data_IF_765773633856
#
_entry.id   IF_765773633856
#
_cell.length_a   1.000
_cell.length_b   1.000
_cell.length_c   1.000
_cell.angle_alpha   90.00
_cell.angle_beta   90.00
_cell.angle_gamma   90.00
#
_symmetry.space_group_name_H-M   'P 1'
#
loop_
_entity.id
_entity.type
_entity.pdbx_description
1 polymer ?
#
# COMPACT_ATOMS: atom_id res chain seq x y z
N UNK A 1 23.54 55.01 -45.49
CA UNK A 1 21.73 54.07 -45.04
C UNK A 1 22.38 52.84 -45.59
N UNK A 2 22.41 52.11 -43.97
CA UNK A 2 22.61 50.85 -43.81
C UNK A 2 20.99 49.83 -44.18
N UNK A 3 20.76 48.98 -44.75
CA UNK A 3 19.91 48.41 -45.96
C UNK A 3 19.50 47.52 -44.18
N UNK A 4 18.05 48.04 -44.26
CA UNK A 4 17.14 47.13 -42.97
C UNK A 4 17.54 45.69 -43.26
N UNK A 5 17.67 44.65 -43.93
CA UNK A 5 17.80 43.31 -44.35
C UNK A 5 19.13 42.88 -43.76
N UNK A 6 20.14 43.60 -43.58
CA UNK A 6 21.60 43.09 -42.74
C UNK A 6 21.07 43.06 -41.03
N UNK A 7 20.52 43.71 -40.48
CA UNK A 7 20.06 44.29 -39.27
C UNK A 7 18.98 43.32 -38.76
N UNK A 8 18.49 42.22 -39.49
CA UNK A 8 17.40 40.87 -39.25
C UNK A 8 18.45 40.28 -39.38
N UNK A 9 18.92 39.76 -40.79
CA UNK A 9 20.21 39.25 -39.85
C UNK A 9 21.68 38.89 -39.06
N UNK A 10 21.64 39.98 -38.69
CA UNK A 10 22.55 40.18 -37.59
C UNK A 10 21.74 39.60 -36.21
N UNK A 11 20.69 39.81 -35.94
CA UNK A 11 19.81 39.69 -34.95
C UNK A 11 19.52 38.45 -34.94
N UNK A 12 19.07 37.76 -35.98
CA UNK A 12 19.03 36.37 -35.96
C UNK A 12 20.23 35.17 -35.56
N UNK A 13 21.12 35.87 -36.02
CA UNK A 13 22.71 35.40 -35.73
C UNK A 13 23.21 35.51 -34.39
N UNK A 14 22.94 36.61 -33.94
CA UNK A 14 23.20 36.39 -32.25
C UNK A 14 22.08 35.60 -31.29
N UNK A 15 20.98 35.27 -31.44
CA UNK A 15 20.11 34.64 -30.94
C UNK A 15 20.23 32.95 -31.26
N UNK A 16 20.41 32.54 -32.09
CA UNK A 16 20.92 31.43 -33.15
C UNK A 16 22.53 31.26 -31.91
N UNK A 17 23.36 31.69 -31.88
CA UNK A 17 24.72 32.05 -31.28
C UNK A 17 24.15 31.99 -29.67
N UNK A 18 23.18 32.55 -28.65
CA UNK A 18 22.99 32.77 -27.28
C UNK A 18 22.14 31.33 -26.99
N UNK A 19 21.48 30.58 -27.94
CA UNK A 19 20.88 29.38 -27.92
C UNK A 19 21.72 28.48 -27.79
N UNK A 20 22.93 28.51 -28.65
CA UNK A 20 23.89 27.30 -29.14
C UNK A 20 24.61 27.58 -27.70
N UNK A 21 25.09 28.72 -27.28
CA UNK A 21 26.06 28.88 -25.58
C UNK A 21 25.03 28.11 -24.84
N UNK A 22 24.04 28.66 -24.48
CA UNK A 22 22.93 28.16 -23.42
C UNK A 22 23.00 26.78 -23.69
N UNK A 23 23.07 26.09 -24.59
CA UNK A 23 22.79 24.22 -24.63
C UNK A 23 24.05 23.79 -24.56
N UNK A 24 25.11 24.42 -24.64
CA UNK A 24 26.72 23.85 -24.60
C UNK A 24 26.63 23.97 -23.10
N UNK A 25 26.77 25.23 -22.61
CA UNK A 25 26.26 25.59 -20.93
C UNK A 25 26.25 24.46 -19.92
N UNK A 26 24.99 24.01 -20.71
CA UNK A 26 23.82 23.01 -19.86
C UNK A 26 24.22 21.55 -19.64
N UNK A 27 25.24 21.11 -21.19
CA UNK A 27 25.64 20.22 -21.56
C UNK A 27 26.93 20.23 -20.26
N UNK A 28 27.57 21.18 -20.15
CA UNK A 28 29.24 21.26 -19.75
C UNK A 28 28.73 20.87 -17.80
N UNK A 29 27.39 21.18 -17.50
CA UNK A 29 27.50 21.05 -16.27
C UNK A 29 26.50 19.63 -15.95
N UNK A 30 26.32 18.90 -16.57
CA UNK A 30 25.57 17.53 -16.51
C UNK A 30 27.21 16.30 -16.82
N UNK A 31 28.09 16.93 -16.98
CA UNK A 31 29.07 15.94 -17.44
C UNK A 31 29.99 15.26 -15.93
N UNK A 32 30.02 16.00 -14.23
CA UNK A 32 29.76 16.00 -13.58
C UNK A 32 30.01 14.76 -12.70
N UNK A 33 29.27 13.65 -13.01
CA UNK A 33 29.04 12.78 -12.47
C UNK A 33 28.98 11.30 -13.37
N UNK A 34 30.39 10.51 -12.49
CA UNK A 34 30.77 9.24 -13.18
C UNK A 34 30.10 8.37 -13.85
N UNK A 35 30.04 7.28 -14.37
CA UNK A 35 28.94 6.05 -14.30
C UNK A 35 29.73 4.94 -13.43
N UNK A 36 28.69 4.49 -12.59
CA UNK A 36 28.78 3.77 -11.20
C UNK A 36 28.05 2.58 -12.16
N UNK A 37 28.88 1.48 -13.42
CA UNK A 37 28.23 0.71 -13.51
C UNK A 37 28.08 -0.57 -13.01
N UNK A 38 27.03 -0.84 -12.49
CA UNK A 38 26.78 -2.24 -12.47
C UNK A 38 27.27 -3.40 -11.78
N UNK A 39 26.98 -3.33 -10.46
CA UNK A 39 26.35 -4.51 -10.12
C UNK A 39 25.59 -5.02 -9.26
N UNK A 40 24.34 -5.03 -9.68
CA UNK A 40 23.03 -5.55 -8.81
C UNK A 40 22.82 -7.50 -9.46
N UNK A 41 23.69 -7.64 -9.01
CA UNK A 41 23.33 -9.24 -8.87
C UNK A 41 24.03 -10.40 -7.56
N UNK A 42 23.12 -10.06 -6.01
CA UNK A 42 22.85 -10.87 -5.08
C UNK A 42 22.03 -10.37 -4.33
N UNK A 43 20.71 -10.85 -4.07
CA UNK A 43 20.24 -10.47 -2.70
C UNK A 43 21.04 -11.35 -1.68
N UNK A 44 21.04 -10.56 -0.92
CA UNK A 44 22.02 -10.83 0.48
C UNK A 44 20.64 -10.17 1.67
N UNK A 45 20.54 -11.77 2.44
CA UNK A 45 19.05 -11.21 3.48
C UNK A 45 20.48 -10.90 4.23
N UNK A 46 19.80 -9.53 5.04
CA UNK A 46 20.39 -8.63 5.96
C UNK A 46 19.93 -9.67 7.62
N UNK A 47 20.34 -10.48 7.82
CA UNK A 47 20.58 -11.42 8.91
C UNK A 47 20.91 -9.98 10.31
N UNK A 48 19.76 -9.74 10.86
CA UNK A 48 20.64 -8.50 12.06
C UNK A 48 21.62 -10.28 12.95
N UNK A 49 22.92 -9.42 13.38
CA UNK A 49 23.64 -10.59 14.03
C UNK A 49 23.84 -9.92 15.27
N UNK A 50 23.91 -9.95 16.46
CA UNK A 50 23.76 -9.72 18.02
C UNK A 50 25.27 -9.76 18.47
N UNK A 51 25.26 -8.64 19.13
CA UNK A 51 27.06 -8.32 19.48
C UNK A 51 27.79 -9.47 20.21
N UNK A 52 28.96 -9.75 19.84
CA UNK A 52 29.75 -10.95 20.43
C UNK A 52 30.36 -10.60 22.00
N UNK A 53 30.31 -11.60 22.67
CA UNK A 53 30.81 -11.27 24.36
C UNK A 53 31.88 -12.39 23.96
N UNK A 54 33.26 -12.46 24.40
CA UNK A 54 34.01 -12.92 23.89
C UNK A 54 34.26 -14.01 25.48
N UNK A 55 34.02 -15.13 25.12
CA UNK A 55 34.08 -16.19 26.71
C UNK A 55 34.06 -17.67 25.57
N UNK A 56 34.87 -18.15 25.74
CA UNK A 56 35.06 -19.88 26.03
C UNK A 56 34.55 -20.98 24.97
N UNK A 57 35.74 -21.70 24.66
CA UNK A 57 35.28 -22.90 23.36
C UNK A 57 34.54 -23.75 24.39
N UNK A 58 33.83 -24.31 23.84
CA UNK A 58 32.98 -25.50 24.17
C UNK A 58 32.08 -25.80 23.63
N UNK A 59 32.24 -27.24 22.43
CA UNK A 59 31.09 -28.43 22.02
C UNK A 59 30.41 -27.92 20.72
N UNK A 60 30.74 -27.42 19.83
CA UNK A 60 30.08 -27.77 18.40
C UNK A 60 28.87 -29.10 18.53
N UNK A 61 27.65 -28.62 18.69
CA UNK A 61 26.50 -29.46 18.78
C UNK A 61 26.13 -28.94 17.53
N UNK A 62 26.19 -30.19 16.30
CA UNK A 62 25.41 -29.61 15.34
C UNK A 62 23.98 -29.56 15.27
N UNK A 63 23.30 -28.30 15.90
CA UNK A 63 21.88 -28.09 15.29
C UNK A 63 21.47 -28.47 14.03
N UNK A 64 20.63 -29.70 14.16
CA UNK A 64 19.80 -29.80 12.91
C UNK A 64 18.76 -28.74 12.82
N UNK A 65 18.91 -27.82 12.24
CA UNK A 65 18.05 -26.57 11.63
C UNK A 65 17.30 -27.33 10.89
N UNK A 66 15.74 -27.73 11.76
CA UNK A 66 14.62 -28.06 11.29
C UNK A 66 14.25 -27.19 10.11
N UNK A 67 14.13 -27.43 8.39
CA UNK A 67 13.64 -26.69 7.71
C UNK A 67 12.08 -26.59 7.58
N UNK A 68 12.00 -25.36 8.28
CA UNK A 68 10.82 -24.70 7.88
C UNK A 68 10.53 -24.25 6.32
N UNK A 69 8.93 -24.83 5.93
CA UNK A 69 8.79 -23.92 4.69
C UNK A 69 7.86 -22.04 5.06
N UNK A 70 8.18 -21.45 3.86
CA UNK A 70 7.87 -20.19 3.98
C UNK A 70 6.45 -19.97 4.26
N UNK A 71 6.12 -18.56 4.90
CA UNK A 71 4.83 -17.96 5.20
C UNK A 71 5.13 -16.90 3.77
N UNK A 72 4.05 -17.02 2.94
CA UNK A 72 3.75 -16.71 1.61
C UNK A 72 3.08 -14.96 1.87
N UNK A 73 2.76 -14.18 1.69
CA UNK A 73 2.05 -13.18 1.60
C UNK A 73 1.29 -12.51 0.36
N UNK A 74 0.38 -12.64 -0.03
CA UNK A 74 -0.69 -12.11 -0.98
C UNK A 74 -0.05 -11.18 -1.23
N UNK A 75 0.49 -10.98 -2.29
CA UNK A 75 0.75 -9.23 -2.95
C UNK A 75 -0.54 -9.11 -3.94
N UNK A 76 -0.78 -7.48 -4.11
CA UNK A 76 -1.57 -7.43 -5.17
C UNK A 76 -0.75 -7.46 -6.70
N UNK A 77 -1.15 -7.83 -7.74
CA UNK A 77 -0.64 -7.84 -8.91
C UNK A 77 -0.16 -7.12 -9.36
N UNK A 78 -0.07 -5.67 -9.19
CA UNK A 78 0.49 -4.20 -9.59
C UNK A 78 -0.39 -3.09 -9.02
N UNK A 79 -0.55 -2.02 -9.73
CA UNK A 79 -1.05 -0.88 -9.93
C UNK A 79 -2.82 -1.21 -9.94
N UNK A 80 -3.94 -0.71 -8.95
CA UNK A 80 -5.02 -0.40 -9.79
C UNK A 80 -5.38 -0.30 -10.97
N UNK A 81 -6.46 -1.17 -11.44
CA UNK A 81 -7.24 -0.66 -13.03
C UNK A 81 -8.48 0.19 -12.42
N UNK A 82 -8.71 1.26 -13.68
CA UNK A 82 -9.82 2.00 -13.23
C UNK A 82 -11.10 1.00 -14.68
N UNK A 83 -12.20 0.57 -13.91
CA UNK A 83 -12.92 -0.12 -14.88
C UNK A 83 -13.80 1.02 -15.54
N UNK A 84 -13.88 0.93 -16.51
CA UNK A 84 -14.64 1.79 -17.81
C UNK A 84 -16.10 1.91 -17.25
N UNK A 85 -16.68 2.75 -17.66
CA UNK A 85 -18.04 2.66 -17.68
C UNK A 85 -18.35 2.46 -19.18
N UNK A 86 -19.32 1.39 -19.40
CA UNK A 86 -19.47 1.15 -20.74
C UNK A 86 -18.84 -0.62 -21.31
N UNK A 87 -19.14 -1.36 -22.38
CA UNK A 87 -19.11 -2.00 -22.65
C UNK A 87 -18.69 -2.05 -24.33
N UNK A 88 -18.14 -2.55 -25.03
CA UNK A 88 -17.28 -2.70 -26.22
C UNK A 88 -19.25 -3.26 -27.06
N UNK A 89 -18.81 -3.14 -28.52
CA UNK A 89 -19.91 -4.04 -28.82
C UNK A 89 -20.40 -5.42 -28.88
N UNK A 90 -19.18 -6.27 -28.03
CA UNK A 90 -19.38 -7.46 -27.27
C UNK A 90 -19.54 -8.09 -26.07
N UNK A 91 -20.27 -6.81 -25.65
CA UNK A 91 -20.90 -6.71 -24.26
C UNK A 91 -19.56 -6.89 -23.42
N UNK A 92 -17.93 -6.50 -23.61
CA UNK A 92 -17.01 -6.43 -22.47
C UNK A 92 -16.68 -4.93 -21.84
N UNK A 93 -16.14 -5.09 -20.76
CA UNK A 93 -16.09 -3.93 -20.20
C UNK A 93 -14.55 -3.99 -19.87
N UNK A 94 -13.90 -2.62 -20.68
CA UNK A 94 -12.59 -2.45 -20.26
C UNK A 94 -11.99 -2.04 -19.12
N UNK A 95 -10.73 -1.80 -19.27
CA UNK A 95 -9.84 -1.31 -17.79
C UNK A 95 -8.62 -0.48 -18.52
N UNK A 96 -8.63 0.28 -17.36
CA UNK A 96 -7.57 1.32 -17.93
C UNK A 96 -6.37 1.02 -16.83
N UNK A 97 -4.95 1.53 -16.84
CA UNK A 97 -4.25 2.16 -16.11
C UNK A 97 -4.13 3.27 -15.77
N UNK A 98 -3.56 3.77 -14.61
CA UNK A 98 -3.29 5.38 -14.21
C UNK A 98 -2.64 6.16 -15.04
N UNK A 99 -1.78 5.35 -15.41
CA UNK A 99 -1.26 5.71 -16.27
C UNK A 99 -1.27 6.91 -17.39
N UNK A 100 -2.32 5.97 -18.22
CA UNK A 100 -3.27 6.20 -19.31
C UNK A 100 -3.49 7.72 -19.45
N UNK A 101 -4.16 8.19 -18.06
CA UNK A 101 -4.96 9.25 -18.34
C UNK A 101 -3.74 10.71 -17.92
N UNK A 102 -3.13 9.49 -16.51
CA UNK A 102 -1.83 10.56 -16.13
C UNK A 102 -0.09 11.16 -16.42
N UNK A 103 -0.51 10.01 -17.51
CA UNK A 103 0.59 10.62 -19.00
C UNK A 103 0.19 11.93 -19.77
N UNK A 104 -0.60 12.35 -19.55
CA UNK A 104 -1.00 13.58 -20.29
C UNK A 104 -1.42 14.58 -19.83
N UNK A 105 -1.61 14.19 -18.24
CA UNK A 105 -2.06 15.41 -16.91
C UNK A 105 -0.89 15.73 -15.66
N UNK A 106 -1.35 16.55 -15.95
CA UNK A 106 -0.10 17.11 -14.47
C UNK A 106 -0.36 16.72 -13.37
N UNK A 107 0.17 16.07 -12.00
CA UNK A 107 -0.74 16.08 -11.07
C UNK A 107 -1.00 17.79 -10.67
N UNK A 108 -2.19 17.61 -10.00
CA UNK A 108 -2.45 19.24 -9.16
C UNK A 108 -2.62 18.77 -7.43
N UNK A 109 -1.64 19.21 -6.81
CA UNK A 109 -1.09 19.38 -5.42
C UNK A 109 -2.20 19.84 -4.50
N UNK A 110 -3.44 20.68 -5.04
CA UNK A 110 -4.83 21.26 -4.58
C UNK A 110 -5.72 20.26 -4.02
N UNK A 111 -5.33 19.18 -4.91
CA UNK A 111 -6.09 18.16 -5.29
C UNK A 111 -5.89 17.69 -3.86
N UNK A 112 -6.34 17.54 -2.58
CA UNK A 112 -6.05 16.85 -1.28
C UNK A 112 -7.56 15.87 -0.95
N UNK A 113 -8.49 16.72 -1.19
CA UNK A 113 -9.92 15.24 -0.81
C UNK A 113 -10.55 15.50 -2.12
N UNK A 114 -11.69 14.71 -1.99
CA UNK A 114 -13.30 14.45 -2.48
C UNK A 114 -13.60 15.57 -3.28
N UNK A 115 -13.82 16.20 -2.46
CA UNK A 115 -14.38 17.83 -2.87
C UNK A 115 -13.50 18.60 -3.55
N UNK A 116 -12.35 18.35 -3.88
CA UNK A 116 -11.26 19.17 -4.81
C UNK A 116 -11.11 18.42 -5.98
N UNK A 117 -11.68 18.01 -6.15
CA UNK A 117 -11.92 16.50 -7.42
C UNK A 117 -13.44 16.98 -8.42
N UNK A 118 -12.93 17.96 -9.11
CA UNK A 118 -13.75 18.88 -10.44
C UNK A 118 -13.79 17.78 -11.66
N UNK A 119 -13.06 16.62 -12.19
CA UNK A 119 -12.92 15.91 -13.21
C UNK A 119 -13.10 14.75 -13.04
N UNK A 120 -12.20 13.86 -12.92
CA UNK A 120 -11.86 12.55 -12.69
C UNK A 120 -12.31 11.96 -11.46
N UNK A 121 -12.15 10.76 -11.38
CA UNK A 121 -12.42 10.30 -9.61
C UNK A 121 -13.66 10.81 -9.05
N UNK A 122 -14.24 11.37 -9.80
CA UNK A 122 -15.56 12.07 -8.76
C UNK A 122 -16.38 10.99 -7.79
N UNK A 123 -16.78 11.12 -6.76
CA UNK A 123 -17.58 9.94 -6.06
C UNK A 123 -16.54 9.01 -4.71
N UNK A 124 -15.81 9.33 -5.22
CA UNK A 124 -14.69 8.89 -4.03
C UNK A 124 -15.15 9.33 -2.94
N UNK A 125 -15.09 8.14 -2.07
CA UNK A 125 -15.38 8.35 -0.26
C UNK A 125 -14.20 8.29 -0.17
N UNK A 126 -13.56 8.98 0.93
CA UNK A 126 -12.50 8.98 1.80
C UNK A 126 -12.40 9.21 3.24
N UNK A 127 -12.57 8.58 4.21
CA UNK A 127 -12.21 8.19 5.55
C UNK A 127 -11.39 7.99 6.33
N UNK A 128 -10.33 8.34 5.59
CA UNK A 128 -8.31 8.32 6.31
C UNK A 128 -8.06 9.19 6.88
N UNK A 129 -8.69 9.80 8.01
CA UNK A 129 -8.61 11.11 8.51
C UNK A 129 -8.16 12.24 7.39
N UNK A 130 -7.13 13.20 8.07
CA UNK A 130 -6.63 14.75 6.76
C UNK A 130 -5.50 14.32 6.06
N UNK A 131 -5.22 12.80 5.73
CA UNK A 131 -4.35 12.61 4.55
C UNK A 131 -4.79 13.54 3.32
N UNK A 132 -3.76 13.98 2.24
CA UNK A 132 -4.00 14.58 1.16
C UNK A 132 -3.64 12.74 -0.15
N UNK A 133 -4.18 12.96 -0.98
CA UNK A 133 -3.92 12.00 -2.02
C UNK A 133 -2.74 11.22 -2.02
N UNK A 134 -1.70 12.34 -1.99
CA UNK A 134 -0.18 12.52 -2.22
C UNK A 134 0.61 12.10 -0.96
N UNK A 135 -0.42 11.84 0.17
CA UNK A 135 0.35 11.56 1.18
C UNK A 135 0.44 9.54 0.75
N UNK A 136 -0.32 9.35 0.15
CA UNK A 136 -0.09 7.64 -0.23
C UNK A 136 0.87 7.73 -1.92
N UNK A 137 -0.32 8.30 -2.64
CA UNK A 137 0.25 8.25 -4.05
C UNK A 137 1.20 9.25 -4.68
N UNK A 138 2.41 8.50 -5.18
CA UNK A 138 3.41 9.10 -6.05
C UNK A 138 2.66 10.44 -7.51
N UNK A 139 2.79 11.54 -7.04
CA UNK A 139 2.33 12.32 -7.87
C UNK A 139 3.31 12.51 -9.58
N UNK A 140 4.44 11.82 -9.51
CA UNK A 140 5.42 11.56 -10.64
C UNK A 140 5.34 10.43 -11.57
N UNK A 141 4.62 9.70 -10.60
CA UNK A 141 4.38 8.20 -10.84
C UNK A 141 3.20 7.54 -10.72
N UNK A 142 1.87 7.58 -11.36
CA UNK A 142 0.72 7.48 -10.67
C UNK A 142 0.38 5.84 -10.72
N UNK A 143 1.96 5.00 -10.99
CA UNK A 143 1.47 3.16 -10.97
C UNK A 143 2.30 3.39 -10.04
N UNK A 144 2.40 4.48 -9.11
CA UNK A 144 3.63 4.21 -8.00
C UNK A 144 2.62 5.14 -6.59
N UNK A 145 3.37 4.59 -5.53
CA UNK A 145 3.18 4.54 -4.42
C UNK A 145 4.34 5.62 -3.78
N UNK A 146 4.48 6.77 -2.64
CA UNK A 146 5.49 6.98 -2.32
C UNK A 146 5.77 7.20 -0.65
N UNK A 147 6.92 6.99 0.00
CA UNK A 147 7.30 7.23 1.60
C UNK A 147 6.94 8.62 1.87
N UNK A 148 6.71 8.69 3.15
CA UNK A 148 7.02 10.51 3.40
C UNK A 148 8.07 11.37 3.27
N UNK A 149 9.02 10.33 3.16
CA UNK A 149 10.39 11.09 2.41
C UNK A 149 10.33 11.16 0.82
N UNK A 150 9.78 10.77 -0.05
CA UNK A 150 9.52 10.95 -1.36
C UNK A 150 9.81 9.21 -1.76
N UNK A 151 10.41 8.66 -1.32
CA UNK A 151 10.80 7.72 -1.98
C UNK A 151 9.81 6.31 -2.28
N UNK A 152 10.35 6.60 -3.76
CA UNK A 152 8.93 5.42 -4.57
C UNK A 152 8.80 3.70 -3.80
N UNK A 153 7.71 3.69 -4.02
CA UNK A 153 7.33 2.66 -3.72
C UNK A 153 5.97 1.83 -4.16
N UNK A 154 6.52 0.31 -5.18
CA UNK A 154 5.22 -0.48 -5.67
C UNK A 154 4.22 -0.53 -5.05
N UNK A 155 3.13 -0.60 -5.74
CA UNK A 155 1.78 -1.22 -5.37
C UNK A 155 1.76 -2.43 -4.29
N UNK A 156 2.67 -3.27 -5.18
CA UNK A 156 3.18 -4.94 -4.42
C UNK A 156 3.86 -4.74 -2.95
N UNK A 157 4.37 -3.62 -2.71
CA UNK A 157 5.02 -3.12 -1.53
C UNK A 157 3.50 -2.38 -0.36
N UNK A 158 2.80 -2.43 -0.54
CA UNK A 158 1.56 -1.34 -0.24
C UNK A 158 1.89 -1.34 1.44
N UNK A 159 1.84 -2.73 1.78
CA UNK A 159 2.02 -2.88 3.13
C UNK A 159 3.18 -2.10 3.98
N UNK A 160 4.32 -1.66 2.91
CA UNK A 160 5.63 -0.56 3.73
C UNK A 160 5.17 0.70 3.51
N UNK A 161 4.28 0.77 2.41
CA UNK A 161 3.62 2.45 2.85
C UNK A 161 2.69 1.96 4.11
N UNK A 162 2.09 1.28 4.62
CA UNK A 162 0.93 1.55 5.27
C UNK A 162 1.95 1.60 6.89
N UNK A 163 2.96 0.74 6.62
CA UNK A 163 3.52 0.41 7.99
C UNK A 163 4.26 1.61 8.58
N UNK A 164 4.70 3.08 7.53
CA UNK A 164 4.77 4.31 8.34
C UNK A 164 3.63 4.81 8.85
N UNK A 165 2.80 4.62 9.08
CA UNK A 165 1.96 5.31 10.23
C UNK A 165 1.18 4.26 11.06
N UNK A 166 1.40 2.90 10.32
CA UNK A 166 0.32 1.96 11.16
C UNK A 166 1.19 0.68 11.83
N UNK A 167 2.39 1.12 12.65
CA UNK A 167 3.42 0.49 12.60
C UNK A 167 3.26 -0.65 13.71
N UNK A 168 2.41 -0.03 15.10
CA UNK A 168 2.10 -1.46 15.54
C UNK A 168 1.08 -2.18 15.56
N UNK A 169 -0.23 -2.79 14.04
CA UNK A 169 -0.79 -3.21 13.40
C UNK A 169 0.45 -4.25 12.37
N UNK A 170 1.68 -3.54 11.97
CA UNK A 170 2.40 -4.41 10.61
C UNK A 170 2.93 -5.05 11.58
N UNK A 171 3.24 -4.58 13.28
CA UNK A 171 3.97 -5.39 13.78
C UNK A 171 3.32 -6.86 14.22
N UNK A 172 1.95 -6.86 14.62
CA UNK A 172 1.31 -7.24 14.92
C UNK A 172 1.02 -8.40 13.14
N UNK A 173 1.14 -8.01 12.37
CA UNK A 173 0.90 -9.00 11.57
C UNK A 173 2.18 -9.69 11.50
N UNK A 174 3.04 -9.13 11.61
CA UNK A 174 4.83 -9.49 11.44
C UNK A 174 4.50 -11.28 12.00
N UNK A 175 4.32 -10.54 13.29
CA UNK A 175 4.00 -11.97 14.64
C UNK A 175 2.61 -12.67 13.96
N UNK A 176 1.66 -12.42 13.26
CA UNK A 176 0.94 -13.92 12.79
C UNK A 176 -0.27 -13.03 13.40
N UNK A 177 -0.71 -12.04 13.97
CA UNK A 177 -2.19 -11.78 14.30
C UNK A 177 -2.99 -11.33 13.20
N UNK A 178 -2.63 -11.22 12.29
CA UNK A 178 -3.73 -10.70 10.69
C UNK A 178 -3.04 -11.39 9.67
N UNK A 179 -3.85 -11.06 8.65
CA UNK A 179 -3.74 -11.55 6.96
C UNK A 179 -4.61 -13.20 7.15
N UNK A 180 -5.02 -13.32 8.08
CA UNK A 180 -5.63 -14.95 8.32
C UNK A 180 -4.77 -16.19 8.26
N UNK A 181 -4.65 -17.17 8.75
CA UNK A 181 -4.12 -18.70 8.02
C UNK A 181 -4.23 -19.34 7.39
N UNK A 182 -4.09 -19.14 5.93
CA UNK A 182 -4.19 -20.65 5.06
C UNK A 182 -3.46 -21.33 5.22
N UNK A 183 -3.75 -22.79 5.00
CA UNK A 183 -2.17 -23.65 4.56
C UNK A 183 -2.00 -24.41 5.90
N UNK A 184 -1.16 -24.62 6.33
CA UNK A 184 -0.12 -25.12 7.15
C UNK A 184 0.07 -23.78 8.58
N UNK A 185 -0.60 -24.38 9.81
CA UNK A 185 0.07 -23.46 10.62
C UNK A 185 1.69 -23.94 11.04
N UNK A 186 1.84 -25.39 11.02
CA UNK A 186 3.30 -26.51 11.74
C UNK A 186 3.92 -25.98 10.09
N UNK A 187 5.28 -24.77 10.23
CA UNK A 187 5.41 -24.34 8.81
C UNK A 187 6.52 -25.71 8.63
N UNK A 188 7.03 -26.79 9.56
CA UNK A 188 7.47 -28.30 9.07
C UNK A 188 6.97 -28.45 8.37
N UNK A 189 5.61 -29.19 8.10
CA UNK A 189 4.26 -29.67 7.05
C UNK A 189 4.28 -29.22 5.54
N UNK A 190 4.72 -27.41 5.63
CA UNK A 190 3.94 -27.12 4.18
C UNK A 190 4.14 -26.03 4.79
N UNK A 191 3.77 -24.81 3.61
CA UNK A 191 3.53 -23.50 3.69
C UNK A 191 2.69 -22.72 4.15
N UNK A 192 3.08 -21.50 4.66
CA UNK A 192 1.58 -20.86 4.95
C UNK A 192 0.93 -19.64 3.91
N UNK A 193 0.02 -19.75 4.08
CA UNK A 193 -0.75 -18.24 3.04
C UNK A 193 -1.58 -17.24 4.00
N UNK A 194 -0.97 -16.19 3.71
CA UNK A 194 -1.54 -14.89 4.23
C UNK A 194 -1.99 -14.09 3.25
N UNK A 195 -2.93 -13.23 3.80
CA UNK A 195 -3.90 -12.34 3.00
C UNK A 195 -2.74 -10.85 2.94
N UNK A 196 -2.37 -9.84 2.64
CA UNK A 196 -2.13 -8.70 2.55
C UNK A 196 -3.25 -8.13 3.16
N UNK A 197 -2.86 -6.42 3.87
CA UNK A 197 -3.69 -5.35 4.37
C UNK A 197 -5.03 -5.18 3.48
N UNK A 198 -4.59 -4.60 1.88
CA UNK A 198 -5.77 -4.25 0.92
C UNK A 198 -6.46 -5.73 0.65
N UNK A 199 -6.28 -7.07 1.05
CA UNK A 199 -7.23 -7.67 0.86
C UNK A 199 -8.29 -7.87 1.23
N UNK A 200 -8.71 -6.80 2.09
CA UNK A 200 -9.58 -6.53 3.21
C UNK A 200 -9.60 -4.93 4.19
N UNK A 201 -9.33 -4.68 3.85
CA UNK A 201 -9.10 -2.97 4.18
C UNK A 201 -9.15 -2.43 3.21
N UNK A 202 -10.36 -1.43 2.45
CA UNK A 202 -10.20 -0.42 1.20
C UNK A 202 -9.00 0.87 2.15
N UNK A 203 -7.91 1.09 1.35
CA UNK A 203 -7.00 1.90 1.80
C UNK A 203 -7.97 3.34 1.90
N UNK A 204 -8.92 3.71 1.03
CA UNK A 204 -9.25 4.98 0.98
C UNK A 204 -10.69 4.85 2.56
N UNK A 205 -10.78 3.65 2.88
CA UNK A 205 -11.68 4.05 3.87
C UNK A 205 -11.18 2.62 4.84
N UNK A 206 -10.03 2.76 5.45
CA UNK A 206 -9.45 0.86 6.03
C UNK A 206 -10.86 0.51 7.53
N UNK A 207 -11.81 1.28 8.05
CA UNK A 207 -11.89 0.76 9.25
C UNK A 207 -12.99 0.08 8.93
N UNK A 208 -12.95 -1.05 9.30
CA UNK A 208 -14.40 -2.45 9.09
C UNK A 208 -15.63 -1.53 9.84
N UNK A 209 -16.52 -1.74 9.22
CA UNK A 209 -17.95 -1.66 9.76
C UNK A 209 -17.82 -2.15 10.88
N UNK A 210 -18.69 -1.85 12.19
CA UNK A 210 -18.99 -2.51 13.42
C UNK A 210 -20.11 -3.88 12.88
N UNK A 211 -19.56 -4.88 13.23
CA UNK A 211 -20.34 -6.41 13.01
C UNK A 211 -21.65 -5.89 14.20
N UNK A 212 -22.94 -6.20 13.44
CA UNK A 212 -23.71 -6.54 14.89
C UNK A 212 -23.73 -8.03 15.02
N UNK A 213 -23.43 -8.05 16.31
CA UNK A 213 -23.36 -9.56 16.70
C UNK A 213 -25.14 -9.75 16.62
N UNK A 214 -25.44 -10.90 15.70
CA UNK A 214 -26.67 -11.31 15.91
C UNK A 214 -27.54 -11.98 17.30
N UNK A 215 -28.62 -12.53 18.01
CA UNK A 215 -28.83 -13.20 18.39
C UNK A 215 -27.33 -14.73 18.85
N UNK A 216 -27.60 -14.25 20.38
CA UNK A 216 -26.35 -15.66 21.19
C UNK A 216 -26.74 -16.77 20.14
N UNK A 217 -25.93 -17.67 19.80
CA UNK A 217 -25.49 -18.92 19.43
C UNK A 217 -26.77 -20.09 20.11
N UNK A 218 -27.61 -20.29 19.17
CA UNK A 218 -28.26 -21.45 20.27
C UNK A 218 -27.56 -22.40 20.74
N UNK A 219 -27.26 -22.56 21.94
CA UNK A 219 -26.32 -23.88 22.75
C UNK A 219 -27.47 -24.74 23.26
N UNK A 220 -27.13 -26.17 22.46
CA UNK A 220 -28.08 -26.97 23.17
C UNK A 220 -28.35 -26.88 24.63
N UNK A 221 -27.29 -26.20 25.53
CA UNK A 221 -27.12 -26.11 27.01
C UNK A 221 -27.85 -25.48 27.56
N UNK A 222 -28.75 -23.87 26.68
CA UNK A 222 -29.31 -22.98 27.24
C UNK A 222 -30.31 -22.94 26.69
N UNK A 223 -30.80 -24.26 26.72
CA UNK A 223 -32.47 -24.21 26.42
C UNK A 223 -33.47 -23.85 28.67
N UNK A 224 -34.25 -22.96 27.75
CA UNK A 224 -34.89 -22.70 28.87
C UNK A 224 -35.34 -23.64 29.61
N UNK A 225 -35.23 -24.26 31.21
CA UNK A 225 -36.16 -24.92 31.50
C UNK A 225 -37.56 -24.48 31.41
N UNK A 226 -38.13 -25.44 30.31
CA UNK A 226 -39.49 -25.42 30.94
C UNK A 226 -39.77 -25.26 32.21
N UNK A 227 -40.78 -23.94 32.24
CA UNK A 227 -41.31 -23.54 33.47
C UNK A 227 -42.53 -24.56 33.98
N UNK A 228 -42.39 -25.09 34.49
CA UNK A 228 -43.58 -26.12 35.54
C UNK A 228 -43.50 -25.39 36.39
N UNK A 229 -44.69 -24.08 36.22
CA UNK A 229 -45.43 -22.90 36.99
C UNK A 229 -46.17 -23.71 37.70
N UNK A 230 -46.29 -24.85 38.58
CA UNK A 230 -47.00 -25.06 39.53
C UNK A 230 -47.23 -24.15 40.93
N UNK A 231 -48.06 -23.19 40.61
CA UNK A 231 -48.08 -22.54 42.02
C UNK A 231 -49.14 -23.13 42.37
N UNK A 232 -48.96 -24.46 43.59
CA UNK A 232 -49.78 -24.38 44.15
C UNK A 232 -50.23 -23.24 45.62
N UNK A 233 -50.96 -22.41 45.58
CA UNK A 233 -50.79 -21.52 46.21
C UNK A 233 -50.81 -21.76 47.81
N UNK A 234 -49.85 -20.44 48.61
CA UNK A 234 -49.60 -20.66 49.54
C UNK A 234 -50.40 -19.29 50.10
N UNK A 235 -51.52 -19.30 51.26
CA UNK A 235 -52.50 -18.30 51.74
C UNK A 235 -51.42 -17.39 51.73
N UNK A 236 -52.32 -16.28 51.71
CA UNK A 236 -52.49 -15.01 52.22
C UNK A 236 -53.00 -14.86 53.66
N UNK A 237 -51.47 -14.26 54.34
CA UNK A 237 -51.37 -13.98 56.04
C UNK A 237 -51.49 -12.85 56.00
N UNK A 238 -52.94 -11.91 55.56
CA UNK A 238 -52.85 -10.18 56.67
C UNK A 238 -53.20 -11.02 58.04
N UNK A 239 -51.83 -10.32 58.65
CA UNK A 239 -52.64 -9.59 60.17
C UNK A 239 -51.28 -9.07 60.40
N UNK A 240 -50.99 -7.58 61.10
CA UNK A 240 -50.89 -6.66 61.95
C UNK A 240 -50.12 -5.58 60.82
#
# INVERSE_FOLDING_TARGET
>A
MLRPTNLIFAATSILVVFMIAVVVSKRAGQDGLAPVAEDIRSGTRQELRPAADTGSSKASTTSATTRTHPVIIRQPDGPPRVKLTGFDPQGRSGEVACSTCHSVRQPNLENKTPETLDEFHQGLVVNHGKLACYACHNPEDSDSLKLADGTKVAYQDVMTMCSQCHGPQATAFAHGAHGGMNGHWDLTRGPQMKNNCVDCHDPHSPAYPKMMVGFKPKDRFNAPLADHHDHEGAESHDDH
#
